data_IF_259096587832
#
_entry.id   IF_259096587832
#
_cell.length_a   1.000
_cell.length_b   1.000
_cell.length_c   1.000
_cell.angle_alpha   90.00
_cell.angle_beta   90.00
_cell.angle_gamma   90.00
#
_symmetry.space_group_name_H-M   'P 1'
#
loop_
_entity.id
_entity.type
_entity.pdbx_description
1 polymer ?
#
# COMPACT_ATOMS: atom_id res chain seq x y z
N UNK A 1 -27.83 60.34 24.25
CA UNK A 1 -28.19 59.65 25.51
C UNK A 1 -28.33 58.61 25.42
N UNK A 2 -27.76 57.25 25.80
CA UNK A 2 -27.84 56.01 25.80
C UNK A 2 -26.67 55.31 26.62
N UNK A 3 -26.33 55.07 27.85
CA UNK A 3 -25.61 54.35 29.20
C UNK A 3 -25.54 52.67 28.25
N UNK A 4 -24.57 52.34 27.81
CA UNK A 4 -24.47 50.84 27.77
C UNK A 4 -23.31 50.17 29.07
N UNK A 5 -23.44 49.58 29.84
CA UNK A 5 -23.06 49.04 30.65
C UNK A 5 -21.95 47.93 30.26
N UNK A 6 -20.40 48.33 30.67
CA UNK A 6 -19.52 46.57 30.71
C UNK A 6 -20.08 46.05 31.77
N UNK A 7 -20.38 44.32 31.26
CA UNK A 7 -20.09 43.43 32.36
C UNK A 7 -19.17 43.11 32.36
N UNK A 8 -18.25 42.83 33.04
CA UNK A 8 -16.90 41.68 33.46
C UNK A 8 -17.64 40.35 33.52
N UNK A 9 -16.67 40.05 32.67
CA UNK A 9 -16.85 38.07 32.76
C UNK A 9 -15.59 37.96 33.17
N UNK A 10 -15.64 37.23 34.86
CA UNK A 10 -14.48 36.89 35.15
C UNK A 10 -13.56 35.75 34.62
N UNK A 11 -12.84 35.19 34.12
CA UNK A 11 -12.15 34.20 33.54
C UNK A 11 -11.62 33.48 34.86
N UNK A 12 -12.25 32.07 34.95
CA UNK A 12 -11.72 31.35 36.34
C UNK A 12 -10.34 30.80 35.04
N UNK A 13 -9.08 30.95 36.11
CA UNK A 13 -8.03 30.70 35.43
C UNK A 13 -7.96 29.18 36.42
N UNK A 14 -7.74 27.96 35.06
CA UNK A 14 -7.56 26.57 35.77
C UNK A 14 -6.77 25.81 35.77
N UNK A 15 -5.78 26.14 36.82
CA UNK A 15 -4.45 25.81 37.35
C UNK A 15 -4.19 24.74 36.81
N UNK A 16 -3.45 24.41 36.06
CA UNK A 16 -2.84 22.53 35.84
C UNK A 16 -1.67 22.37 36.81
N UNK A 17 -1.85 21.87 37.79
CA UNK A 17 -1.43 20.69 38.35
C UNK A 17 -0.27 20.27 37.43
N UNK A 18 1.35 20.66 37.78
CA UNK A 18 2.37 19.64 37.20
C UNK A 18 2.47 18.47 37.90
N UNK A 19 2.71 17.32 37.39
CA UNK A 19 3.14 15.84 37.51
C UNK A 19 4.28 15.69 38.33
N UNK A 20 4.86 16.85 39.45
CA UNK A 20 6.15 16.51 40.05
C UNK A 20 5.92 16.43 41.37
N UNK A 21 4.75 16.19 42.21
CA UNK A 21 4.80 16.73 43.83
C UNK A 21 3.54 15.24 44.32
N UNK A 22 4.32 13.36 43.24
CA UNK A 22 4.18 12.20 44.20
C UNK A 22 4.85 11.52 44.37
N UNK A 23 5.86 11.91 44.97
CA UNK A 23 7.00 10.99 45.53
C UNK A 23 7.71 11.84 46.46
N UNK A 24 6.70 12.09 47.79
CA UNK A 24 7.49 12.34 49.27
C UNK A 24 6.29 12.03 50.19
N UNK A 25 6.20 10.45 50.83
CA UNK A 25 5.76 9.73 51.93
C UNK A 25 5.54 8.39 51.91
N UNK A 26 6.46 7.50 52.06
CA UNK A 26 6.45 6.26 52.40
C UNK A 26 7.60 6.15 53.00
N UNK A 27 8.28 6.11 54.19
CA UNK A 27 9.45 5.37 54.62
C UNK A 27 8.69 5.07 55.87
N UNK A 28 8.95 3.79 56.47
CA UNK A 28 8.94 2.97 57.45
C UNK A 28 8.08 1.50 56.93
N UNK A 29 8.24 0.59 57.20
CA UNK A 29 8.02 -0.74 58.03
C UNK A 29 8.86 -1.56 56.81
N UNK A 30 9.38 -2.57 57.01
CA UNK A 30 10.34 -3.18 56.82
C UNK A 30 9.74 -4.56 56.23
N UNK A 31 9.42 -4.98 54.93
CA UNK A 31 8.97 -6.08 54.74
C UNK A 31 9.56 -6.35 53.69
N UNK A 32 10.96 -7.57 53.38
CA UNK A 32 12.07 -7.83 52.17
C UNK A 32 10.77 -8.55 51.08
N UNK A 33 10.48 -7.87 50.12
CA UNK A 33 9.89 -8.08 48.84
C UNK A 33 10.76 -8.34 48.21
N UNK A 34 11.38 -9.66 47.55
CA UNK A 34 12.17 -9.69 46.61
C UNK A 34 10.93 -9.70 45.57
N UNK A 35 11.27 -8.32 44.61
CA UNK A 35 11.11 -8.03 43.48
C UNK A 35 11.46 -8.79 42.52
N UNK A 36 11.37 -9.99 42.38
CA UNK A 36 11.76 -10.70 40.85
C UNK A 36 11.19 -9.43 39.59
N UNK A 37 11.94 -8.26 39.30
CA UNK A 37 12.62 -7.55 38.20
C UNK A 37 12.64 -8.53 37.07
N UNK A 38 11.24 -9.09 36.21
CA UNK A 38 11.71 -9.92 35.06
C UNK A 38 11.65 -8.12 33.83
N UNK A 39 12.97 -8.25 33.71
CA UNK A 39 13.66 -7.31 33.05
C UNK A 39 13.03 -7.79 31.35
N UNK A 40 11.54 -6.96 31.14
CA UNK A 40 11.00 -7.40 29.85
C UNK A 40 12.26 -6.63 29.03
N UNK A 41 13.34 -7.72 28.35
CA UNK A 41 14.05 -6.91 27.14
C UNK A 41 13.22 -6.54 26.31
N UNK A 42 13.42 -5.66 25.85
CA UNK A 42 13.00 -5.27 24.92
C UNK A 42 14.13 -5.08 23.89
N UNK A 43 14.39 -6.18 23.25
CA UNK A 43 15.16 -5.93 22.27
C UNK A 43 14.48 -5.10 20.96
N UNK A 44 14.73 -4.06 20.99
CA UNK A 44 15.04 -3.17 20.48
C UNK A 44 15.49 -4.04 18.47
N UNK A 45 14.38 -3.95 17.70
CA UNK A 45 14.62 -4.49 16.49
C UNK A 45 16.33 -4.37 15.97
N UNK A 46 16.94 -5.31 15.60
CA UNK A 46 17.90 -4.98 15.11
C UNK A 46 17.93 -4.75 13.98
N UNK A 47 18.20 -3.12 13.46
CA UNK A 47 18.01 -2.89 12.10
C UNK A 47 19.14 -3.48 11.69
N UNK A 48 18.58 -4.00 10.47
CA UNK A 48 19.44 -4.39 9.32
C UNK A 48 19.63 -3.67 7.96
N UNK A 49 20.67 -3.41 7.47
CA UNK A 49 21.33 -2.29 6.61
C UNK A 49 20.29 -2.81 5.25
N UNK A 50 20.25 -2.32 4.20
CA UNK A 50 19.58 -2.37 3.17
C UNK A 50 21.12 -2.95 2.43
N UNK A 51 20.71 -3.85 1.11
CA UNK A 51 22.03 -4.53 0.44
C UNK A 51 22.60 -3.99 -0.40
N UNK A 52 22.01 -2.70 -1.20
CA UNK A 52 22.48 -2.05 -1.96
C UNK A 52 21.59 -0.56 -1.67
N UNK A 53 22.33 0.31 -1.76
CA UNK A 53 21.93 1.71 -1.80
C UNK A 53 21.03 2.37 -3.06
N UNK A 54 20.40 3.27 -3.06
CA UNK A 54 19.62 3.79 -4.36
C UNK A 54 18.92 3.03 -4.82
N UNK A 55 18.04 2.33 -4.30
CA UNK A 55 17.41 1.39 -4.93
C UNK A 55 16.15 1.75 -5.82
N UNK A 56 15.54 1.58 -6.39
CA UNK A 56 14.36 2.24 -7.40
C UNK A 56 13.21 1.12 -7.26
N UNK A 57 11.91 1.64 -6.91
CA UNK A 57 10.94 1.05 -6.51
C UNK A 57 9.90 1.67 -7.94
N UNK A 58 9.92 0.61 -8.48
CA UNK A 58 8.49 0.85 -9.50
C UNK A 58 7.31 0.48 -9.21
N UNK A 59 5.98 1.59 -9.26
CA UNK A 59 4.99 1.07 -9.16
C UNK A 59 4.38 0.97 -10.57
N UNK A 60 3.99 -0.34 -11.11
CA UNK A 60 3.27 0.15 -12.30
C UNK A 60 1.25 -0.59 -12.34
N UNK A 61 0.46 -0.35 -13.00
CA UNK A 61 -0.88 -0.66 -12.84
C UNK A 61 -1.37 0.66 -13.43
N UNK A 62 -2.84 0.49 -12.95
CA UNK A 62 -4.31 0.95 -13.68
C UNK A 62 -4.43 2.05 -12.29
N UNK A 63 -5.55 2.68 -12.29
CA UNK A 63 -6.55 3.95 -11.57
C UNK A 63 -5.95 3.06 -9.71
N UNK A 64 -6.10 1.94 -9.55
CA UNK A 64 -5.47 2.07 -7.77
C UNK A 64 -4.12 2.20 -7.47
N UNK A 65 -3.13 1.82 -8.70
CA UNK A 65 -1.93 2.65 -8.70
C UNK A 65 -1.44 3.90 -9.07
N UNK A 66 -2.56 4.65 -9.83
CA UNK A 66 -2.05 5.97 -10.33
C UNK A 66 -2.00 7.03 -9.02
N UNK A 67 -3.23 6.61 -8.41
CA UNK A 67 -3.59 7.32 -7.41
C UNK A 67 -3.81 8.83 -7.48
N UNK A 68 -4.36 9.25 -8.76
CA UNK A 68 -4.30 10.48 -9.45
C UNK A 68 -2.99 11.33 -8.99
N UNK A 69 -2.00 10.64 -9.12
CA UNK A 69 -0.15 11.32 -9.76
C UNK A 69 -0.43 12.29 -10.34
N UNK A 70 0.34 13.21 -9.99
CA UNK A 70 1.03 14.25 -10.80
C UNK A 70 1.47 13.94 -11.79
N UNK A 71 1.41 14.82 -13.24
CA UNK A 71 2.00 14.53 -14.44
C UNK A 71 3.20 15.22 -14.67
N UNK A 72 3.62 15.97 -13.69
CA UNK A 72 4.68 17.40 -13.50
C UNK A 72 5.73 16.70 -12.99
N UNK A 73 7.08 17.52 -12.57
CA UNK A 73 7.86 16.67 -12.01
C UNK A 73 7.98 17.20 -9.96
N UNK A 74 6.40 17.70 -9.94
CA UNK A 74 6.29 17.98 -8.69
C UNK A 74 5.97 16.78 -7.33
N UNK A 75 7.36 16.85 -6.54
CA UNK A 75 7.46 15.32 -5.67
C UNK A 75 6.31 15.64 -4.88
N UNK A 76 5.70 16.46 -4.50
CA UNK A 76 4.15 16.30 -3.31
C UNK A 76 3.09 15.56 -4.24
N UNK A 77 3.36 15.30 -5.71
CA UNK A 77 2.18 14.71 -6.50
C UNK A 77 2.46 13.76 -7.32
N UNK A 78 3.63 13.16 -7.80
CA UNK A 78 4.29 12.29 -8.75
C UNK A 78 4.03 11.13 -8.20
N UNK A 79 3.55 10.74 -6.74
CA UNK A 79 3.11 9.24 -6.74
C UNK A 79 1.94 9.12 -6.26
N UNK A 80 1.07 10.00 -6.15
CA UNK A 80 -0.55 10.02 -6.39
C UNK A 80 -0.57 10.22 -4.55
N UNK A 81 -1.99 9.71 -4.89
CA UNK A 81 -2.42 9.32 -2.90
C UNK A 81 -2.61 7.82 -2.80
N UNK A 82 -2.59 7.34 -3.17
CA UNK A 82 -2.71 6.02 -3.26
C UNK A 82 -1.86 5.47 -1.89
N UNK A 83 -1.58 3.86 -2.42
CA UNK A 83 -0.94 2.90 -1.97
C UNK A 83 0.48 3.25 -2.15
N UNK A 84 0.93 3.50 -3.11
CA UNK A 84 2.42 3.73 -3.87
C UNK A 84 3.02 4.96 -3.09
N UNK A 85 1.77 6.19 -2.80
CA UNK A 85 1.89 7.14 -1.94
C UNK A 85 2.05 6.74 -0.39
N UNK A 86 1.63 5.63 0.32
CA UNK A 86 1.86 5.34 1.71
C UNK A 86 3.07 4.57 1.99
N UNK A 87 3.27 3.78 1.20
CA UNK A 87 4.58 2.78 1.05
C UNK A 87 5.82 3.81 0.81
N UNK A 88 6.00 4.42 0.43
CA UNK A 88 7.01 5.29 -0.59
C UNK A 88 7.49 6.65 0.77
N UNK A 89 6.31 7.59 0.92
CA UNK A 89 6.52 8.34 2.01
C UNK A 89 6.76 7.46 3.60
N UNK A 90 6.44 6.22 4.05
CA UNK A 90 7.27 6.04 4.97
C UNK A 90 8.48 5.00 4.64
N UNK A 91 8.75 4.92 3.57
CA UNK A 91 10.19 3.90 3.32
C UNK A 91 11.11 4.94 3.40
N UNK A 92 10.95 6.00 2.63
CA UNK A 92 11.78 7.71 2.23
C UNK A 92 11.90 7.98 3.57
N UNK A 93 10.75 8.20 4.28
CA UNK A 93 10.93 8.98 5.90
C UNK A 93 11.78 8.45 6.75
N UNK A 94 12.10 6.57 7.13
CA UNK A 94 12.75 6.41 7.55
C UNK A 94 14.11 6.17 7.09
N UNK A 95 14.01 5.67 6.26
CA UNK A 95 15.74 5.02 5.07
C UNK A 95 16.25 6.35 4.26
N UNK A 96 15.99 7.87 5.02
CA UNK A 96 16.87 8.88 3.88
C UNK A 96 17.76 8.91 3.63
N UNK A 97 19.11 7.98 3.91
CA UNK A 97 20.44 7.79 3.54
C UNK A 97 20.63 7.14 2.75
N UNK A 98 19.78 6.22 2.01
CA UNK A 98 20.02 5.56 1.63
C UNK A 98 19.28 5.87 0.08
N UNK A 99 18.62 7.08 0.17
CA UNK A 99 18.83 7.72 -1.77
C UNK A 99 17.86 6.37 -2.28
N UNK A 100 16.59 5.57 -1.95
CA UNK A 100 15.69 5.62 -2.64
C UNK A 100 14.87 6.42 -3.72
N UNK A 101 14.80 5.63 -4.91
CA UNK A 101 14.01 6.05 -5.81
C UNK A 101 12.51 5.10 -6.00
N UNK A 102 11.66 5.73 -5.53
CA UNK A 102 10.05 5.29 -6.00
C UNK A 102 9.55 6.54 -7.62
N UNK A 103 9.38 5.28 -8.05
CA UNK A 103 8.25 6.14 -8.92
C UNK A 103 7.15 5.38 -9.27
N UNK A 104 6.08 6.50 -9.95
CA UNK A 104 4.58 5.88 -9.69
C UNK A 104 4.15 5.84 -11.70
N UNK A 105 4.08 4.84 -12.20
CA UNK A 105 3.74 5.19 -13.21
C UNK A 105 2.16 4.15 -13.89
N UNK A 106 1.51 3.99 -12.35
CA UNK A 106 0.18 3.96 -12.82
C UNK A 106 -0.60 4.34 -14.09
N UNK A 107 -1.22 4.05 -14.87
CA UNK A 107 -2.26 5.13 -15.71
C UNK A 107 -4.12 4.34 -15.69
N UNK A 108 -5.08 5.50 -15.08
CA UNK A 108 -6.14 5.60 -14.58
C UNK A 108 -6.54 4.62 -16.30
N UNK A 109 -7.26 3.40 -15.94
CA UNK A 109 -8.06 3.25 -17.12
C UNK A 109 -7.33 1.97 -17.53
N UNK A 110 -5.71 1.47 -17.94
CA UNK A 110 -5.17 0.73 -18.21
C UNK A 110 -5.62 -0.52 -17.98
N UNK A 111 -5.36 -1.39 -19.27
CA UNK A 111 -5.29 -2.88 -18.65
C UNK A 111 -3.77 -3.60 -19.14
N UNK A 112 -3.35 -4.89 -19.54
CA UNK A 112 -2.45 -5.52 -19.64
C UNK A 112 -1.91 -5.03 -21.08
N UNK A 113 -2.65 -5.43 -21.82
CA UNK A 113 -2.49 -4.38 -23.08
C UNK A 113 -2.28 -2.86 -22.77
N UNK A 114 -2.71 -2.26 -22.22
CA UNK A 114 -2.09 -0.82 -22.37
C UNK A 114 -0.96 -0.89 -21.71
N UNK A 115 -0.24 -1.87 -20.87
CA UNK A 115 0.68 -1.52 -20.25
C UNK A 115 1.94 -1.92 -21.29
N UNK A 116 1.97 -3.12 -22.38
CA UNK A 116 2.43 -3.92 -23.19
C UNK A 116 3.00 -2.42 -24.36
N UNK A 117 1.65 -1.77 -24.81
CA UNK A 117 1.84 -0.55 -25.24
C UNK A 117 3.37 0.56 -24.95
N UNK A 118 3.55 0.87 -23.87
CA UNK A 118 4.23 1.57 -22.88
C UNK A 118 5.61 0.99 -21.98
N UNK A 119 5.52 -0.30 -22.15
CA UNK A 119 6.37 -1.19 -21.09
C UNK A 119 7.80 -0.22 -21.42
N UNK A 120 8.06 -0.50 -22.35
CA UNK A 120 9.70 -0.28 -22.93
C UNK A 120 10.00 1.63 -22.01
N UNK A 121 9.25 2.26 -21.92
CA UNK A 121 9.58 3.74 -21.55
C UNK A 121 9.39 4.34 -19.83
N UNK A 122 8.53 3.32 -19.68
CA UNK A 122 7.16 3.22 -18.34
C UNK A 122 8.22 1.94 -17.37
N UNK A 123 8.61 1.09 -17.73
CA UNK A 123 9.32 -0.26 -17.14
C UNK A 123 10.75 -0.08 -17.22
N UNK A 124 10.93 -0.85 -18.37
CA UNK A 124 12.55 -0.89 -18.89
C UNK A 124 13.68 -0.32 -18.77
N UNK A 125 13.22 0.94 -19.07
CA UNK A 125 14.13 2.29 -19.35
C UNK A 125 14.61 2.57 -17.97
N UNK A 126 13.48 2.51 -16.90
CA UNK A 126 13.52 3.19 -15.60
C UNK A 126 14.84 2.03 -15.01
N UNK A 127 15.03 0.85 -15.23
CA UNK A 127 16.07 -0.22 -14.93
C UNK A 127 15.52 -0.46 -13.31
N UNK A 128 14.28 -0.68 -12.96
CA UNK A 128 14.01 -0.90 -11.63
C UNK A 128 14.59 -2.25 -10.75
N UNK A 129 14.75 -1.72 -9.43
CA UNK A 129 15.28 -3.12 -7.84
C UNK A 129 14.24 -4.07 -7.45
N UNK A 130 12.90 -3.22 -7.53
CA UNK A 130 11.54 -3.50 -7.94
C UNK A 130 10.33 -3.01 -8.02
N UNK A 131 9.54 -4.09 -8.51
CA UNK A 131 8.60 -4.08 -9.43
C UNK A 131 7.94 -4.40 -9.15
N UNK A 132 6.48 -3.07 -8.51
CA UNK A 132 4.77 -3.89 -8.23
C UNK A 132 4.20 -3.25 -9.06
N UNK A 133 3.67 -4.33 -9.29
CA UNK A 133 2.52 -4.24 -10.66
C UNK A 133 0.88 -5.00 -10.10
N UNK A 134 -0.05 -4.27 -10.18
CA UNK A 134 -1.32 -4.16 -9.86
C UNK A 134 -2.18 -4.36 -11.74
N UNK A 135 -2.73 -5.15 -11.83
CA UNK A 135 -3.52 -4.94 -13.23
C UNK A 135 -4.08 -5.90 -13.52
N UNK A 136 -5.62 -5.69 -14.49
CA UNK A 136 -6.53 -6.96 -14.64
C UNK A 136 -7.97 -6.24 -14.41
N UNK A 137 -8.08 -5.47 -13.57
CA UNK A 137 -9.43 -5.17 -13.50
C UNK A 137 -10.19 -4.46 -14.46
N UNK A 138 -9.16 -3.58 -15.58
CA UNK A 138 -9.53 -3.04 -16.99
C UNK A 138 -9.51 -3.73 -17.67
N UNK A 139 -9.25 -5.00 -17.66
CA UNK A 139 -9.09 -6.41 -18.50
C UNK A 139 -10.78 -6.69 -18.16
N UNK A 140 -10.90 -6.78 -16.90
CA UNK A 140 -12.38 -7.59 -16.41
C UNK A 140 -13.65 -6.22 -17.53
N UNK A 141 -13.71 -5.22 -17.15
CA UNK A 141 -14.28 -4.34 -17.54
C UNK A 141 -14.09 -4.13 -19.21
N UNK A 142 -13.48 -4.38 -19.94
CA UNK A 142 -13.23 -4.23 -21.49
C UNK A 142 -14.01 -5.36 -22.33
N UNK A 143 -14.20 -6.90 -20.97
CA UNK A 143 -14.62 -7.97 -21.44
C UNK A 143 -16.35 -7.29 -21.15
N UNK A 144 -16.49 -7.38 -20.17
CA UNK A 144 -18.30 -6.73 -19.50
C UNK A 144 -18.90 -5.30 -20.73
N UNK A 145 -17.88 -4.96 -21.38
CA UNK A 145 -18.70 -3.61 -22.42
C UNK A 145 -18.37 -4.21 -23.45
N UNK A 146 -17.89 -5.71 -23.83
CA UNK A 146 -18.02 -5.75 -25.20
C UNK A 146 -16.58 -5.14 -26.27
N UNK A 147 -15.91 -4.64 -25.68
CA UNK A 147 -14.84 -4.06 -26.54
C UNK A 147 -14.13 -5.41 -27.33
N UNK A 148 -13.77 -4.51 -28.75
CA UNK A 148 -13.43 -5.51 -29.43
C UNK A 148 -11.57 -5.99 -29.04
N UNK A 149 -10.84 -4.82 -28.40
CA UNK A 149 -9.56 -5.08 -27.92
C UNK A 149 -9.37 -6.03 -26.77
N UNK A 150 -10.41 -6.55 -26.36
CA UNK A 150 -10.68 -7.25 -24.86
C UNK A 150 -10.02 -8.68 -25.19
N UNK A 151 -8.82 -8.47 -23.72
CA UNK A 151 -8.31 -10.32 -23.80
C UNK A 151 -9.27 -10.98 -23.41
N UNK A 152 -9.04 -12.51 -24.22
CA UNK A 152 -9.43 -13.24 -22.98
C UNK A 152 -8.70 -13.83 -21.83
N UNK A 153 -8.78 -15.26 -20.94
CA UNK A 153 -7.46 -15.19 -20.27
C UNK A 153 -6.49 -16.04 -20.53
N UNK A 154 -6.40 -16.35 -21.47
CA UNK A 154 -5.07 -17.00 -22.51
C UNK A 154 -4.47 -15.54 -22.99
N UNK A 155 -4.91 -15.16 -23.99
CA UNK A 155 -3.90 -13.66 -24.00
C UNK A 155 -3.76 -12.78 -23.27
N UNK A 156 -4.81 -12.46 -22.27
CA UNK A 156 -4.40 -11.90 -20.57
C UNK A 156 -2.79 -12.55 -19.87
N UNK A 157 -2.80 -13.53 -20.07
CA UNK A 157 -1.78 -14.56 -19.12
C UNK A 157 -0.47 -14.19 -20.14
N UNK A 158 -0.53 -14.63 -21.24
CA UNK A 158 0.43 -14.16 -22.32
C UNK A 158 0.83 -13.09 -21.95
N UNK A 159 0.15 -12.00 -22.43
CA UNK A 159 1.08 -10.93 -22.23
C UNK A 159 1.34 -9.98 -20.90
N UNK A 160 0.79 -10.66 -20.07
CA UNK A 160 1.44 -10.18 -18.38
C UNK A 160 2.87 -11.24 -18.48
N UNK A 161 2.75 -12.37 -19.08
CA UNK A 161 4.03 -12.94 -18.94
C UNK A 161 5.33 -12.49 -19.68
N UNK A 162 4.65 -12.08 -20.81
CA UNK A 162 6.01 -11.15 -21.67
C UNK A 162 6.28 -9.91 -21.28
N UNK A 163 5.55 -9.31 -20.33
CA UNK A 163 5.88 -8.39 -19.57
C UNK A 163 7.13 -8.47 -18.57
N UNK A 164 6.90 -9.51 -17.93
CA UNK A 164 7.81 -10.04 -16.94
C UNK A 164 9.01 -10.53 -17.28
N UNK A 165 8.82 -11.59 -18.18
CA UNK A 165 10.22 -12.14 -18.55
C UNK A 165 11.20 -11.33 -19.13
N UNK A 166 10.50 -9.99 -20.04
CA UNK A 166 11.53 -8.62 -20.62
C UNK A 166 12.15 -8.30 -19.19
N UNK A 167 11.26 -8.15 -18.62
CA UNK A 167 11.74 -7.27 -16.85
C UNK A 167 13.04 -8.66 -16.36
N UNK A 168 12.84 -9.67 -16.43
CA UNK A 168 13.76 -10.31 -15.75
C UNK A 168 14.89 -10.72 -16.89
N UNK A 169 14.63 -10.93 -18.30
CA UNK A 169 15.85 -10.72 -19.02
C UNK A 169 17.11 -9.52 -19.07
N UNK A 170 16.24 -8.07 -18.50
CA UNK A 170 16.57 -7.18 -18.24
C UNK A 170 17.92 -7.51 -17.30
N UNK A 171 17.06 -7.31 -15.80
CA UNK A 171 17.33 -7.74 -14.73
C UNK A 171 16.93 -9.19 -13.82
N UNK A 172 17.67 -10.04 -13.73
CA UNK A 172 17.87 -11.51 -13.17
C UNK A 172 17.35 -11.02 -12.08
N UNK A 173 18.18 -10.12 -11.38
CA UNK A 173 18.17 -9.66 -9.75
C UNK A 173 16.66 -9.38 -9.69
N UNK A 174 15.68 -8.11 -10.12
CA UNK A 174 14.68 -7.76 -10.02
C UNK A 174 13.50 -8.77 -9.21
N UNK A 175 12.90 -7.81 -8.06
CA UNK A 175 11.73 -8.21 -7.17
C UNK A 175 10.74 -7.89 -7.33
N UNK A 176 10.27 -9.16 -8.47
CA UNK A 176 8.97 -8.45 -8.77
C UNK A 176 7.75 -9.05 -7.75
N UNK A 177 6.65 -7.89 -7.34
CA UNK A 177 5.80 -8.16 -6.08
C UNK A 177 4.40 -7.60 -7.42
N UNK A 178 3.82 -8.62 -7.16
CA UNK A 178 2.07 -8.90 -8.00
C UNK A 178 1.37 -8.81 -6.67
N UNK A 179 0.52 -7.90 -7.63
CA UNK A 179 -0.49 -7.52 -6.31
C UNK A 179 -1.48 -8.47 -7.10
N UNK A 180 -2.87 -9.05 -6.45
CA UNK A 180 -3.86 -9.80 -6.89
C UNK A 180 -5.22 -8.51 -7.38
N UNK A 181 -5.73 -8.41 -8.54
CA UNK A 181 -6.98 -7.73 -8.96
C UNK A 181 -8.01 -7.95 -7.90
N UNK A 182 -9.17 -7.01 -7.81
CA UNK A 182 -10.10 -7.42 -7.12
C UNK A 182 -11.15 -6.62 -7.61
N UNK A 183 -12.45 -7.26 -7.16
CA UNK A 183 -13.64 -6.29 -6.93
C UNK A 183 -14.79 -6.53 -5.81
N UNK A 184 -15.02 -5.90 -5.25
CA UNK A 184 -16.05 -6.20 -4.55
C UNK A 184 -17.66 -5.30 -4.85
N UNK A 185 -18.60 -5.52 -3.76
CA UNK A 185 -20.05 -5.63 -4.14
C UNK A 185 -20.19 -4.64 -3.17
N UNK A 186 -19.78 -3.16 -3.68
CA UNK A 186 -19.55 -1.14 -3.11
C UNK A 186 -20.08 -0.54 -3.89
N UNK A 187 -20.67 0.60 -3.29
CA UNK A 187 -20.88 2.17 -4.39
C UNK A 187 -21.90 1.12 -4.86
N UNK A 188 -21.75 2.10 -6.40
CA UNK A 188 -22.76 2.27 -7.49
C UNK A 188 -22.41 1.04 -8.30
N UNK A 189 -21.34 0.10 -8.09
CA UNK A 189 -21.44 -1.12 -8.73
C UNK A 189 -21.87 -2.43 -8.28
N UNK A 190 -22.48 -2.26 -6.84
CA UNK A 190 -23.16 -3.12 -5.87
C UNK A 190 -23.64 -3.99 -6.47
N UNK A 191 -24.80 -3.58 -7.45
CA UNK A 191 -25.67 -4.53 -8.15
C UNK A 191 -25.23 -4.97 -9.48
N UNK A 192 -23.88 -5.02 -9.87
CA UNK A 192 -22.99 -5.72 -10.97
C UNK A 192 -22.12 -6.57 -10.32
N UNK A 193 -22.06 -7.39 -9.33
CA UNK A 193 -21.38 -7.98 -8.31
C UNK A 193 -20.94 -9.66 -9.39
N UNK A 194 -22.42 -10.17 -9.44
CA UNK A 194 -22.21 -11.36 -10.19
C UNK A 194 -21.48 -10.94 -11.84
N UNK A 195 -21.44 -10.23 -12.38
CA UNK A 195 -20.81 -10.00 -13.82
C UNK A 195 -19.55 -9.72 -13.32
N UNK A 196 -18.85 -9.06 -12.68
CA UNK A 196 -17.40 -8.65 -12.46
C UNK A 196 -16.78 -9.71 -11.98
N UNK A 197 -17.14 -10.19 -10.79
CA UNK A 197 -16.48 -10.85 -9.67
C UNK A 197 -15.69 -12.30 -10.33
N UNK A 198 -16.77 -12.96 -11.05
CA UNK A 198 -16.28 -14.23 -11.70
C UNK A 198 -15.05 -14.23 -12.65
N UNK A 199 -14.90 -13.04 -13.62
CA UNK A 199 -14.22 -12.68 -14.53
C UNK A 199 -12.85 -12.01 -13.75
N UNK A 200 -13.26 -11.37 -12.29
CA UNK A 200 -12.21 -10.40 -11.59
C UNK A 200 -11.11 -11.94 -10.76
N UNK A 201 -12.00 -12.92 -10.58
CA UNK A 201 -11.01 -14.15 -9.93
C UNK A 201 -10.61 -14.74 -10.46
N UNK A 202 -11.07 -15.36 -12.13
CA UNK A 202 -10.44 -15.47 -13.09
C UNK A 202 -9.06 -15.15 -13.39
N UNK A 203 -8.68 -13.81 -13.27
CA UNK A 203 -7.91 -13.15 -13.43
C UNK A 203 -6.69 -12.89 -12.03
N UNK A 204 -7.02 -13.02 -11.16
CA UNK A 204 -6.18 -13.30 -10.23
C UNK A 204 -5.84 -14.82 -10.11
N UNK A 205 -6.54 -15.45 -9.92
CA UNK A 205 -5.72 -17.18 -10.31
C UNK A 205 -4.77 -17.29 -11.28
N UNK A 206 -5.25 -16.70 -12.27
CA UNK A 206 -3.89 -16.39 -13.12
C UNK A 206 -2.36 -15.49 -12.94
N UNK A 207 -2.60 -14.37 -12.50
CA UNK A 207 -1.84 -13.68 -11.58
C UNK A 207 -0.89 -14.11 -10.41
N UNK A 208 -1.86 -15.10 -9.95
CA UNK A 208 -1.46 -15.96 -8.56
C UNK A 208 0.03 -17.55 -9.38
N UNK A 209 -0.68 -17.36 -10.14
CA UNK A 209 0.00 -19.05 -10.55
C UNK A 209 1.31 -18.33 -11.46
N UNK A 210 0.94 -17.06 -11.94
CA UNK A 210 2.36 -16.32 -12.31
C UNK A 210 3.45 -15.98 -11.28
N UNK A 211 2.52 -15.26 -10.38
CA UNK A 211 3.60 -15.08 -9.02
C UNK A 211 4.56 -16.15 -8.67
N UNK A 212 3.49 -17.70 -8.68
CA UNK A 212 4.46 -18.67 -8.38
C UNK A 212 5.72 -19.34 -9.28
N UNK A 213 5.14 -18.94 -10.67
CA UNK A 213 6.32 -19.43 -11.78
C UNK A 213 7.24 -18.39 -11.67
N UNK A 214 7.34 -16.98 -11.15
CA UNK A 214 8.07 -16.20 -11.23
C UNK A 214 8.96 -15.79 -10.16
N UNK A 215 8.49 -16.49 -8.99
CA UNK A 215 8.95 -16.97 -7.62
C UNK A 215 8.82 -15.22 -7.14
N UNK A 216 7.90 -14.56 -7.52
CA UNK A 216 6.94 -13.01 -7.23
C UNK A 216 6.81 -13.00 -5.78
N UNK A 217 7.10 -11.90 -4.93
CA UNK A 217 5.80 -11.69 -3.68
C UNK A 217 4.79 -11.50 -4.23
N UNK A 218 3.78 -12.18 -3.54
CA UNK A 218 2.36 -12.14 -3.97
C UNK A 218 1.71 -11.31 -2.37
N UNK A 219 0.57 -10.17 -3.30
CA UNK A 219 0.35 -9.23 -2.07
C UNK A 219 -1.34 -9.68 -3.04
N UNK A 220 -1.97 -10.37 -1.60
CA UNK A 220 -3.08 -10.97 -1.77
C UNK A 220 -4.14 -9.80 -0.96
N UNK A 221 -4.76 -8.94 -1.87
CA UNK A 221 -5.28 -7.44 -1.59
C UNK A 221 -7.19 -8.02 -1.40
N UNK A 222 -7.49 -9.43 -2.08
CA UNK A 222 -8.79 -9.40 -1.89
C UNK A 222 -9.04 -9.57 -0.28
N UNK A 223 -7.71 -10.62 0.24
CA UNK A 223 -7.61 -11.27 1.47
C UNK A 223 -7.94 -10.14 2.80
N UNK A 224 -7.21 -9.15 1.95
CA UNK A 224 -6.94 -8.00 3.00
C UNK A 224 -8.59 -7.40 3.48
N UNK A 225 -9.02 -7.26 1.98
CA UNK A 225 -10.19 -6.47 1.92
C UNK A 225 -11.72 -7.15 3.09
N UNK A 226 -11.36 -8.50 2.58
CA UNK A 226 -12.58 -9.34 3.17
C UNK A 226 -11.94 -9.79 4.53
N UNK A 227 -10.58 -9.74 5.50
CA UNK A 227 -10.86 -9.54 6.58
C UNK A 227 -11.34 -8.06 7.37
N UNK A 228 -10.61 -7.21 6.21
CA UNK A 228 -11.10 -5.86 6.80
C UNK A 228 -12.43 -5.56 6.86
N UNK A 229 -13.31 -6.26 6.26
CA UNK A 229 -14.92 -6.62 6.85
C UNK A 229 -15.28 -6.97 7.86
N UNK A 230 -14.34 -7.18 9.09
CA UNK A 230 -14.62 -7.90 10.25
C UNK A 230 -14.75 -6.26 11.12
N UNK A 231 -14.35 -5.39 10.65
CA UNK A 231 -13.75 -4.58 11.42
C UNK A 231 -15.21 -2.80 10.92
N UNK A 232 -15.60 -2.89 9.50
CA UNK A 232 -16.00 -1.90 9.14
C UNK A 232 -16.93 -2.71 7.57
N UNK A 233 -18.11 -1.95 7.00
CA UNK A 233 -18.70 -2.38 6.11
C UNK A 233 -17.63 -2.20 4.51
N UNK A 234 -17.78 -2.93 3.44
CA UNK A 234 -16.94 -2.79 2.66
C UNK A 234 -16.83 -1.60 1.80
N UNK A 235 -17.97 -1.05 1.90
CA UNK A 235 -18.02 0.57 1.57
C UNK A 235 -17.00 1.79 2.34
N UNK A 236 -16.92 1.23 3.30
CA UNK A 236 -15.48 1.93 4.29
C UNK A 236 -14.08 1.96 3.78
N UNK A 237 -13.86 0.53 3.04
CA UNK A 237 -12.43 0.47 2.31
C UNK A 237 -12.40 0.82 0.96
N UNK A 238 -13.47 0.35 0.28
CA UNK A 238 -13.44 0.19 -1.29
C UNK A 238 -14.94 1.18 -1.75
N UNK A 239 -14.97 2.63 -2.26
CA UNK A 239 -16.16 3.00 -2.51
C UNK A 239 -17.01 3.21 -3.85
N UNK A 240 -16.78 1.99 -4.67
CA UNK A 240 -17.02 1.74 -5.78
C UNK A 240 -17.20 0.41 -6.59
N UNK A 241 -16.74 -0.52 -5.98
CA UNK A 241 -16.65 -1.99 -6.35
C UNK A 241 -15.42 -1.84 -6.48
N UNK A 242 -14.58 -1.11 -7.11
CA UNK A 242 -12.94 -1.13 -7.28
C UNK A 242 -12.00 -0.29 -6.59
N UNK A 243 -12.48 1.00 -6.60
CA UNK A 243 -10.93 1.97 -6.02
C UNK A 243 -11.17 2.08 -4.35
N UNK A 244 -10.11 1.66 -4.02
CA UNK A 244 -10.04 1.87 -2.70
C UNK A 244 -10.19 3.69 -1.96
N UNK A 245 -10.45 3.73 -0.47
CA UNK A 245 -10.04 4.64 0.02
C UNK A 245 -8.80 5.14 0.57
N UNK A 246 -9.10 6.37 1.07
CA UNK A 246 -7.70 6.47 1.65
C UNK A 246 -7.44 5.57 2.42
N UNK A 247 -8.38 4.86 3.60
CA UNK A 247 -8.20 4.18 4.48
C UNK A 247 -7.88 2.54 3.77
N UNK A 248 -8.45 2.36 2.74
CA UNK A 248 -8.30 1.26 1.99
C UNK A 248 -7.21 0.45 1.25
N UNK A 249 -6.46 1.98 0.77
CA UNK A 249 -5.23 2.39 0.23
C UNK A 249 -3.65 1.79 1.62
N UNK A 250 -4.37 2.51 2.45
CA UNK A 250 -3.07 2.59 3.74
C UNK A 250 -3.51 0.66 4.36
N UNK A 251 -4.18 0.02 3.97
CA UNK A 251 -4.28 -1.49 4.36
C UNK A 251 -3.34 -2.13 3.15
N UNK A 252 -3.62 -1.74 1.55
CA UNK A 252 -3.07 -2.07 1.04
C UNK A 252 -1.32 -2.12 0.83
N UNK A 253 -0.92 -0.30 1.50
CA UNK A 253 0.40 -0.54 1.80
C UNK A 253 1.09 -1.12 2.84
N UNK A 254 0.17 -1.40 4.14
CA UNK A 254 0.72 -2.38 5.26
C UNK A 254 1.07 -3.62 5.11
N UNK A 255 -0.06 -4.65 3.91
CA UNK A 255 0.41 -5.76 3.19
C UNK A 255 1.10 -5.76 2.59
N UNK A 256 1.58 -4.87 1.35
CA UNK A 256 2.12 -4.89 0.44
C UNK A 256 3.75 -4.86 1.31
N UNK A 257 4.23 -4.05 2.20
CA UNK A 257 5.46 -3.70 3.44
C UNK A 257 5.42 -5.10 3.82
N UNK A 258 4.24 -5.58 4.60
CA UNK A 258 4.54 -6.83 4.93
C UNK A 258 4.78 -7.54 4.18
N UNK A 259 4.57 -8.26 2.86
CA UNK A 259 5.05 -9.25 2.16
C UNK A 259 6.56 -8.68 1.36
N UNK A 260 6.79 -7.60 1.02
CA UNK A 260 8.00 -7.28 0.50
C UNK A 260 9.12 -7.45 1.87
N UNK A 261 9.09 -7.04 2.93
CA UNK A 261 9.89 -7.47 3.89
C UNK A 261 10.86 -8.56 4.07
N UNK A 262 9.33 -9.63 4.19
CA UNK A 262 10.65 -11.30 3.92
C UNK A 262 11.33 -11.25 2.85
N UNK A 263 11.92 -10.27 1.81
CA UNK A 263 12.94 -10.05 1.11
C UNK A 263 13.72 -9.08 0.88
N UNK A 264 13.37 -8.21 1.50
CA UNK A 264 14.22 -6.83 1.84
C UNK A 264 14.00 -7.02 3.36
N UNK A 265 14.87 -7.28 4.33
CA UNK A 265 14.92 -7.29 5.38
C UNK A 265 14.85 -6.42 6.19
N UNK A 266 15.39 -4.97 5.57
CA UNK A 266 15.57 -3.56 6.13
C UNK A 266 13.65 -3.20 6.74
N UNK A 267 12.93 -3.71 6.10
CA UNK A 267 11.77 -3.02 5.91
C UNK A 267 11.13 -4.53 7.25
N UNK A 268 11.44 -4.84 7.94
CA UNK A 268 10.99 -5.39 8.98
C UNK A 268 10.71 -4.89 10.34
N UNK A 269 11.27 -3.71 10.59
CA UNK A 269 10.79 -2.64 11.32
C UNK A 269 9.01 -2.38 11.29
N UNK A 270 8.31 -2.45 10.29
CA UNK A 270 7.38 -2.64 10.19
C UNK A 270 6.46 -3.68 10.17
N UNK A 271 6.98 -4.05 10.65
CA UNK A 271 6.30 -5.61 10.77
C UNK A 271 6.36 -6.47 12.28
N UNK A 272 6.49 -5.77 13.14
CA UNK A 272 6.98 -6.19 14.47
C UNK A 272 5.79 -5.65 15.51
#
# INVERSE_FOLDING_TARGET
MMDLGMKEQNKKVVNISTRRNFIKLASVSGLAVTVLSTACSSTKPVYQKPKKEHLCFLFQGDSITDGNRGQNEDPNHILGHGYCFAVSSRIGADFPQYGFQFINRGISGNSVSDLEKRWQTDTLDLKPDVLSLLVGINDVNAIIEGKQEALDAKAFESTYRNLLASCKEQNPNLLIVLGLPFFFASGWRKDQYENWYPLTLERAEIVKQIAKDYDAVLVDYPKVFEEAQQKAPIDYWIWDGVHPTAFGHELMAREWIKQVSKHLNFLNIYTE
#
